data_IF_257142341439
#
_entry.id   IF_257142341439
#
_cell.length_a   1.000
_cell.length_b   1.000
_cell.length_c   1.000
_cell.angle_alpha   90.00
_cell.angle_beta   90.00
_cell.angle_gamma   90.00
#
_symmetry.space_group_name_H-M   'P 1'
#
loop_
_entity.id
_entity.type
_entity.pdbx_description
1 polymer ?
#
# COMPACT_ATOMS: atom_id res chain seq x y z
N UNK A 1 20.33 11.22 10.78
CA UNK A 1 19.80 10.49 9.42
C UNK A 1 20.00 10.21 8.56
N UNK A 2 19.83 9.06 7.79
CA UNK A 2 20.60 8.91 6.94
C UNK A 2 19.90 9.35 5.60
N UNK A 3 20.75 9.98 4.93
CA UNK A 3 20.17 10.75 3.22
C UNK A 3 19.90 9.52 2.36
N UNK A 4 20.39 9.00 2.09
CA UNK A 4 20.34 8.14 1.04
C UNK A 4 19.87 6.55 1.31
N UNK A 5 19.62 6.34 2.26
CA UNK A 5 18.94 4.99 3.44
C UNK A 5 18.70 3.68 2.11
N UNK A 6 17.99 4.15 1.03
CA UNK A 6 17.28 2.88 0.23
C UNK A 6 18.64 2.79 -0.76
N UNK A 7 19.33 3.47 -1.60
CA UNK A 7 20.65 3.12 -2.03
C UNK A 7 21.42 2.47 -0.88
N UNK A 8 21.49 2.85 0.32
CA UNK A 8 22.83 1.95 1.20
C UNK A 8 22.00 0.48 1.22
N UNK A 9 20.32 0.29 1.64
CA UNK A 9 19.72 -0.39 1.67
C UNK A 9 19.99 -1.72 -0.02
N UNK A 10 19.58 -1.29 -0.67
CA UNK A 10 19.87 -1.57 -1.89
C UNK A 10 21.23 -2.21 -2.08
N UNK A 11 22.37 -1.37 -1.76
CA UNK A 11 23.69 -1.89 -2.32
C UNK A 11 24.14 -3.15 -1.08
N UNK A 12 23.63 -2.99 0.28
CA UNK A 12 24.00 -4.03 1.12
C UNK A 12 23.80 -5.12 1.12
N UNK A 13 22.09 -5.21 0.60
CA UNK A 13 21.13 -6.32 0.54
C UNK A 13 22.29 -7.29 -0.56
N UNK A 14 22.58 -6.51 -1.79
CA UNK A 14 23.48 -7.43 -2.62
C UNK A 14 24.63 -7.79 -2.19
N UNK A 15 25.29 -7.19 -1.30
CA UNK A 15 26.56 -7.67 -0.93
C UNK A 15 25.93 -8.83 0.50
N UNK A 16 24.75 -9.10 0.97
CA UNK A 16 24.37 -9.64 1.93
C UNK A 16 24.10 -11.01 1.23
N UNK A 17 23.04 -10.91 -0.46
CA UNK A 17 22.83 -11.54 -0.78
C UNK A 17 23.93 -12.60 -1.67
N UNK A 18 24.91 -12.20 -2.10
CA UNK A 18 26.20 -12.72 -2.33
C UNK A 18 26.97 -12.89 -1.70
N UNK A 19 27.24 -13.15 -0.36
CA UNK A 19 28.15 -13.73 0.69
C UNK A 19 27.47 -15.38 0.57
N UNK A 20 28.73 -15.72 0.79
CA UNK A 20 28.46 -17.42 0.36
C UNK A 20 27.66 -18.21 1.32
N UNK A 21 27.79 -17.45 2.68
CA UNK A 21 26.81 -18.13 3.77
C UNK A 21 25.31 -16.83 3.96
N UNK A 22 25.61 -16.45 3.04
CA UNK A 22 24.56 -14.84 3.45
C UNK A 22 24.13 -14.60 4.22
N UNK A 23 25.16 -14.14 5.28
CA UNK A 23 25.38 -13.50 6.50
C UNK A 23 26.50 -12.63 5.98
N UNK A 24 26.33 -11.41 6.98
CA UNK A 24 27.50 -10.27 6.90
C UNK A 24 28.00 -9.75 8.58
N UNK A 25 28.86 -9.35 9.06
CA UNK A 25 29.07 -8.54 9.81
C UNK A 25 28.66 -7.32 9.88
N UNK A 26 27.52 -6.34 10.62
CA UNK A 26 27.34 -5.23 10.23
C UNK A 26 28.61 -3.85 10.33
N UNK A 27 29.84 -4.22 10.61
CA UNK A 27 31.00 -3.44 10.30
C UNK A 27 31.62 -3.54 9.10
N UNK A 28 31.46 -4.65 8.03
CA UNK A 28 31.12 -4.68 7.05
C UNK A 28 30.16 -4.23 6.15
N UNK A 29 28.89 -3.54 6.35
CA UNK A 29 28.25 -2.62 5.14
C UNK A 29 29.29 -1.59 4.72
N UNK A 30 28.35 -1.65 3.65
CA UNK A 30 29.20 -0.20 2.93
C UNK A 30 28.13 0.99 2.77
N UNK A 31 29.18 2.09 2.13
CA UNK A 31 28.56 3.12 1.95
C UNK A 31 28.64 3.11 0.23
N UNK A 32 27.89 4.15 -0.52
CA UNK A 32 27.78 4.39 -1.83
C UNK A 32 29.26 4.06 -2.66
N UNK A 33 30.30 4.56 -1.92
CA UNK A 33 31.74 4.55 -2.20
C UNK A 33 32.18 3.57 -2.17
N UNK A 34 32.04 2.45 -1.70
CA UNK A 34 32.08 1.26 -1.47
C UNK A 34 33.42 1.03 0.22
N UNK A 35 33.19 2.22 0.97
CA UNK A 35 34.36 2.05 2.47
C UNK A 35 33.05 1.65 3.34
N UNK A 36 33.68 1.28 4.32
CA UNK A 36 32.94 0.98 5.50
C UNK A 36 31.80 1.89 6.10
N UNK A 37 30.51 1.43 6.34
CA UNK A 37 29.76 2.97 6.82
C UNK A 37 30.16 2.87 8.33
N UNK A 38 30.31 4.50 8.63
CA UNK A 38 30.54 4.63 9.87
C UNK A 38 29.36 3.68 10.95
N UNK A 39 28.15 4.23 10.64
CA UNK A 39 26.95 3.99 11.47
C UNK A 39 25.89 2.87 11.48
N UNK A 40 26.93 1.96 10.95
CA UNK A 40 26.70 0.23 10.96
C UNK A 40 25.36 -0.44 11.74
N UNK A 41 25.90 0.28 12.77
CA UNK A 41 25.14 -0.39 13.91
C UNK A 41 23.22 0.22 13.70
N UNK A 42 23.26 1.30 13.60
CA UNK A 42 22.29 1.79 13.46
C UNK A 42 21.65 1.49 11.98
N UNK A 43 22.14 1.45 10.97
CA UNK A 43 21.82 0.77 9.71
C UNK A 43 21.30 -0.80 10.17
N UNK A 44 21.72 -1.40 10.97
CA UNK A 44 21.41 -2.92 11.03
C UNK A 44 20.11 -2.67 11.62
N UNK A 45 20.11 -2.33 12.44
CA UNK A 45 19.01 -2.13 13.32
C UNK A 45 17.70 -1.56 12.28
N UNK A 46 18.01 -0.77 11.24
CA UNK A 46 17.11 -0.38 10.42
C UNK A 46 16.56 -1.52 9.61
N UNK A 47 17.50 -1.93 8.92
CA UNK A 47 17.40 -2.82 8.29
C UNK A 47 16.50 -4.20 8.81
N UNK A 48 16.89 -4.87 10.33
CA UNK A 48 15.91 -5.55 10.52
C UNK A 48 14.39 -5.19 10.85
N UNK A 49 14.61 -3.84 11.50
CA UNK A 49 12.80 -3.18 11.92
C UNK A 49 12.27 -3.83 10.37
N UNK A 50 12.54 -3.55 8.90
CA UNK A 50 12.42 -3.85 7.67
C UNK A 50 12.09 -5.06 7.15
N UNK A 51 12.66 -6.03 8.52
CA UNK A 51 12.71 -7.55 8.38
C UNK A 51 13.94 -8.00 6.98
N UNK A 52 14.56 -7.48 6.67
CA UNK A 52 15.33 -8.03 5.77
C UNK A 52 16.82 -8.37 5.77
N UNK A 53 17.01 -8.35 7.76
CA UNK A 53 17.78 -9.43 8.17
C UNK A 53 17.40 -9.64 9.72
N UNK A 54 18.09 -10.37 10.22
CA UNK A 54 18.29 -10.92 11.68
C UNK A 54 19.72 -10.75 12.03
N UNK A 55 19.69 -9.76 13.74
CA UNK A 55 20.81 -9.84 14.27
C UNK A 55 20.99 -10.65 14.90
N UNK A 56 22.12 -11.05 15.41
CA UNK A 56 22.33 -12.32 16.07
C UNK A 56 21.90 -12.07 17.40
N UNK A 57 21.66 -12.91 18.48
CA UNK A 57 20.45 -12.46 19.60
C UNK A 57 21.75 -11.99 20.60
N UNK A 58 23.03 -11.90 20.95
CA UNK A 58 23.91 -11.79 21.50
C UNK A 58 24.84 -10.79 21.77
N UNK A 59 25.08 -10.38 20.54
CA UNK A 59 26.68 -9.20 20.24
C UNK A 59 25.42 -8.30 19.09
N UNK A 60 24.71 -8.79 18.55
CA UNK A 60 24.38 -7.71 17.12
C UNK A 60 25.38 -7.59 16.48
N UNK A 61 26.10 -8.26 16.03
CA UNK A 61 27.02 -8.50 15.10
C UNK A 61 27.28 -8.26 13.72
N UNK A 62 26.43 -9.77 13.65
CA UNK A 62 26.02 -10.51 12.49
C UNK A 62 25.05 -10.49 12.06
N UNK A 63 24.55 -10.14 10.75
CA UNK A 63 23.48 -9.90 10.27
C UNK A 63 23.26 -11.02 9.30
N UNK A 64 21.92 -11.81 9.42
CA UNK A 64 21.85 -13.02 8.78
C UNK A 64 20.61 -12.57 7.80
N UNK A 65 20.78 -12.60 6.70
CA UNK A 65 20.01 -12.38 5.30
C UNK A 65 18.15 -13.38 6.15
N UNK A 66 17.30 -12.25 6.05
CA UNK A 66 16.13 -13.22 6.21
C UNK A 66 14.94 -13.77 4.92
N UNK A 67 14.77 -14.61 4.48
CA UNK A 67 13.96 -15.41 3.31
C UNK A 67 13.03 -14.11 2.90
N UNK A 68 12.56 -13.17 3.67
CA UNK A 68 11.82 -11.83 2.77
C UNK A 68 12.68 -10.93 1.83
N UNK A 69 14.03 -10.82 2.69
CA UNK A 69 15.14 -10.16 2.35
C UNK A 69 15.52 -10.71 1.06
N UNK A 70 15.72 -11.94 0.91
CA UNK A 70 16.23 -12.82 -0.09
C UNK A 70 15.49 -12.84 -1.55
N UNK A 71 13.89 -12.36 -0.84
CA UNK A 71 12.77 -12.60 -2.10
C UNK A 71 12.96 -11.46 -2.67
N UNK A 72 12.86 -9.89 -1.76
CA UNK A 72 13.06 -8.76 -2.44
C UNK A 72 14.11 -8.42 -3.09
N UNK A 73 15.50 -9.27 -2.76
CA UNK A 73 16.55 -9.60 -3.54
C UNK A 73 16.05 -9.74 -4.86
N UNK A 74 16.01 -11.24 -4.98
CA UNK A 74 15.45 -11.76 -6.58
C UNK A 74 14.48 -11.22 -7.23
N UNK A 75 13.59 -10.71 -6.58
CA UNK A 75 12.30 -9.97 -7.21
C UNK A 75 13.26 -8.49 -8.02
N UNK A 76 13.96 -8.14 -8.02
CA UNK A 76 14.95 -7.23 -8.59
C UNK A 76 15.55 -5.43 -7.43
N UNK A 77 15.38 -6.43 -6.29
CA UNK A 77 16.07 -5.48 -5.05
C UNK A 77 15.00 -4.59 -4.58
N UNK A 78 15.69 -3.92 -3.42
CA UNK A 78 14.56 -2.67 -2.77
C UNK A 78 14.40 -1.56 -3.39
N UNK A 79 14.62 -1.47 -4.32
CA UNK A 79 14.01 0.14 -5.18
C UNK A 79 13.02 -0.46 -5.57
N UNK A 80 13.29 -1.86 -6.81
CA UNK A 80 12.11 -2.02 -7.42
C UNK A 80 11.10 -2.45 -5.52
N UNK A 81 11.26 -3.24 -5.37
CA UNK A 81 10.28 -3.52 -4.32
C UNK A 81 9.15 -2.39 -2.96
N UNK A 82 10.31 -1.43 -3.24
CA UNK A 82 9.32 -0.01 -3.45
C UNK A 82 8.40 0.68 -4.00
N UNK A 83 8.77 0.37 -5.28
CA UNK A 83 7.87 0.96 -6.39
C UNK A 83 6.66 0.05 -6.64
N UNK A 84 6.75 -1.23 -6.14
CA UNK A 84 5.72 -2.44 -6.16
C UNK A 84 4.80 -1.70 -4.87
N UNK A 85 5.64 -1.24 -3.84
CA UNK A 85 4.54 -1.28 -2.99
C UNK A 85 3.98 0.03 -2.79
N UNK A 86 3.99 1.27 -3.72
CA UNK A 86 3.55 2.42 -4.09
C UNK A 86 2.46 2.31 -4.67
N UNK A 87 3.05 1.05 -5.78
CA UNK A 87 1.70 0.82 -6.70
C UNK A 87 0.88 0.29 -6.17
N UNK A 88 1.08 -0.66 -5.52
CA UNK A 88 -0.23 -1.29 -5.00
C UNK A 88 -0.91 -0.63 -3.85
N UNK A 89 -0.04 0.13 -3.35
CA UNK A 89 -0.83 1.26 -2.08
C UNK A 89 -1.75 2.43 -3.04
N UNK A 90 -1.55 2.64 -4.19
CA UNK A 90 -2.31 3.62 -4.76
C UNK A 90 -3.40 2.91 -5.75
N UNK A 91 -3.20 1.92 -5.89
CA UNK A 91 -4.12 1.00 -6.82
C UNK A 91 -4.96 0.40 -5.32
N UNK A 92 -4.95 0.01 -4.43
CA UNK A 92 -6.09 0.61 -3.24
C UNK A 92 -6.81 1.38 -2.65
N UNK A 93 -6.23 2.77 -3.27
CA UNK A 93 -6.75 4.12 -3.15
C UNK A 93 -7.36 4.29 -3.91
N UNK A 94 -7.66 3.86 -5.28
CA UNK A 94 -8.22 3.87 -6.26
C UNK A 94 -9.98 3.36 -6.29
N UNK A 95 -8.77 1.62 -5.69
CA UNK A 95 -10.43 0.58 -5.80
C UNK A 95 -10.96 0.67 -4.25
N UNK A 96 -10.73 1.61 -3.56
CA UNK A 96 -11.69 2.05 -1.91
C UNK A 96 -12.58 3.49 -3.20
N UNK A 97 -11.77 3.87 -3.81
CA UNK A 97 -12.58 5.05 -4.25
C UNK A 97 -13.94 4.83 -5.44
N UNK A 98 -13.65 3.84 -5.90
CA UNK A 98 -14.61 3.40 -6.77
C UNK A 98 -15.79 2.52 -6.18
N UNK A 99 -15.36 1.84 -5.00
CA UNK A 99 -16.43 1.44 -4.31
C UNK A 99 -17.66 2.77 -3.64
N UNK A 100 -16.73 3.73 -3.12
CA UNK A 100 -17.83 4.57 -2.23
C UNK A 100 -18.35 5.66 -3.84
N UNK A 101 -17.64 5.34 -4.60
CA UNK A 101 -18.33 6.29 -5.79
C UNK A 101 -20.05 5.37 -6.47
N UNK A 102 -19.45 4.30 -6.26
CA UNK A 102 -20.43 3.01 -6.66
C UNK A 102 -22.10 2.95 -5.87
N UNK A 103 -21.32 3.48 -4.39
CA UNK A 103 -22.08 2.97 -3.31
C UNK A 103 -23.44 4.64 -3.13
N UNK A 104 -22.78 5.70 -3.88
CA UNK A 104 -22.99 6.66 -3.87
C UNK A 104 -24.08 6.95 -5.10
N UNK A 105 -23.75 6.27 -6.08
CA UNK A 105 -24.69 6.22 -7.09
C UNK A 105 -25.94 5.57 -7.22
N UNK A 106 -25.81 4.14 -6.82
CA UNK A 106 -26.77 3.53 -6.12
C UNK A 106 -27.88 4.11 -5.72
N UNK A 107 -27.30 4.73 -4.27
CA UNK A 107 -28.17 5.70 -3.10
C UNK A 107 -28.50 6.68 -3.77
N UNK A 108 -28.04 7.42 -5.08
CA UNK A 108 -28.78 8.22 -5.59
C UNK A 108 -29.66 8.08 -6.75
N UNK A 109 -29.61 6.93 -7.16
CA UNK A 109 -30.52 6.43 -8.15
C UNK A 109 -32.18 5.93 -7.44
N UNK A 110 -31.55 5.49 -6.11
CA UNK A 110 -32.82 4.96 -5.02
C UNK A 110 -33.81 6.09 -4.70
N UNK A 111 -32.73 7.01 -4.49
CA UNK A 111 -33.50 8.61 -4.32
C UNK A 111 -34.53 8.99 -5.61
N UNK A 112 -34.03 9.41 -6.70
CA UNK A 112 -34.82 9.04 -7.58
C UNK A 112 -35.82 8.45 -8.16
N UNK A 113 -35.78 7.29 -7.53
CA UNK A 113 -37.16 6.41 -8.04
C UNK A 113 -37.49 6.46 -7.30
N UNK A 114 -37.59 6.74 -6.25
CA UNK A 114 -38.82 6.90 -4.75
C UNK A 114 -39.50 8.18 -5.41
N UNK A 115 -38.56 9.38 -5.19
CA UNK A 115 -39.32 10.69 -5.37
C UNK A 115 -40.53 10.58 -7.40
N UNK A 116 -39.70 10.07 -8.11
CA UNK A 116 -40.62 9.80 -9.60
C UNK A 116 -41.50 8.76 -8.74
N UNK A 117 -41.78 7.66 -8.09
CA UNK A 117 -43.18 7.12 -7.42
C UNK A 117 -44.19 7.85 -6.88
N UNK A 118 -43.71 8.82 -5.87
CA UNK A 118 -44.36 9.83 -5.60
C UNK A 118 -45.58 10.81 -6.20
N UNK A 119 -44.83 11.37 -6.95
CA UNK A 119 -45.07 12.28 -8.18
C UNK A 119 -46.46 11.20 -9.46
N UNK A 120 -45.63 10.59 -9.80
CA UNK A 120 -47.23 9.08 -10.47
C UNK A 120 -48.16 9.10 -9.62
N UNK A 121 -48.13 9.11 -8.36
CA UNK A 121 -49.30 8.60 -7.17
C UNK A 121 -50.18 10.05 -7.28
N UNK A 122 -49.31 11.35 -7.15
CA UNK A 122 -49.78 12.37 -6.62
C UNK A 122 -50.47 12.85 -8.39
N UNK A 123 -50.27 12.53 -9.31
CA UNK A 123 -50.50 12.85 -10.51
C UNK A 123 -52.17 12.12 -10.47
N UNK A 124 -52.25 10.74 -10.56
CA UNK A 124 -53.35 9.62 -10.29
C UNK A 124 -53.85 10.11 -9.57
N UNK A 125 -53.61 10.75 -7.86
CA UNK A 125 -55.35 11.00 -7.65
C UNK A 125 -55.97 12.76 -7.81
N UNK A 126 -54.34 13.41 -8.74
CA UNK A 126 -55.34 14.72 -9.41
C UNK A 126 -56.27 14.34 -10.52
N UNK A 127 -55.87 13.22 -11.60
CA UNK A 127 -57.02 13.05 -12.04
C UNK A 127 -57.80 12.20 -11.79
N UNK A 128 -57.92 11.55 -10.86
CA UNK A 128 -59.17 10.81 -10.33
C UNK A 128 -59.93 12.01 -9.70
N UNK A 129 -59.90 12.72 -9.10
CA UNK A 129 -60.21 14.02 -9.00
C UNK A 129 -60.99 14.45 -10.09
N UNK A 130 -60.48 15.40 -10.86
CA UNK A 130 -60.68 16.21 -12.14
C UNK A 130 -62.21 15.44 -12.74
N UNK A 131 -61.77 13.75 -12.66
CA UNK A 131 -62.86 12.88 -13.36
C UNK A 131 -64.08 12.95 -12.17
N UNK A 132 -64.05 12.40 -10.94
CA UNK A 132 -65.36 12.71 -10.22
C UNK A 132 -65.50 14.50 -10.11
N UNK A 133 -65.38 14.92 -10.07
CA UNK A 133 -65.62 16.45 -10.00
C UNK A 133 -66.97 16.89 -11.32
N UNK A 134 -65.81 16.46 -12.22
CA UNK A 134 -66.96 16.43 -13.53
C UNK A 134 -68.24 15.58 -14.07
N UNK A 135 -67.91 14.21 -13.64
CA UNK A 135 -68.96 13.62 -13.31
C UNK A 135 -69.72 14.29 -12.88
N UNK A 136 -69.87 15.04 -11.46
CA UNK A 136 -70.62 15.26 -10.23
C UNK A 136 -71.48 16.12 -10.98
N UNK A 137 -70.93 16.70 -12.16
CA UNK A 137 -71.96 18.90 -12.58
C UNK A 137 -72.06 18.55 -13.97
#
# INVERSE_FOLDING_TARGET
MFENIDELIEINLKLLNMSKSQFMMRINFKDEFGFNLKNSKLFAEILEHKGLIVLEKNQGFRCDLTEAGRQIFLSGGWIKYKQTIESLAKYNDMATMDSHVKKMEKSFIKKITVAGIIVLLLCFFITLLTVEIFIIH
#
